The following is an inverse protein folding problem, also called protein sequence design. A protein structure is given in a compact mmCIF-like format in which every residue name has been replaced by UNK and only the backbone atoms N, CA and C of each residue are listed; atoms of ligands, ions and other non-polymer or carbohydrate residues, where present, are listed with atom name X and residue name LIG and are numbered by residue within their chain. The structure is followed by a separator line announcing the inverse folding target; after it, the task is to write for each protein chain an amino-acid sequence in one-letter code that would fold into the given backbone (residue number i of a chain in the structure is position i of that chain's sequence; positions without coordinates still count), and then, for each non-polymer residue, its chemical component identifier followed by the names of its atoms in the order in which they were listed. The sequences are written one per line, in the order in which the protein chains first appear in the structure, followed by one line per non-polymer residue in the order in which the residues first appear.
data_IF_843925141612
#
_entry.id   IF_843925141612
#
_cell.length_a   1.000
_cell.length_b   1.000
_cell.length_c   1.000
_cell.angle_alpha   90.00
_cell.angle_beta   90.00
_cell.angle_gamma   90.00
#
_symmetry.space_group_name_H-M   'P 1'
#
loop_
_entity.id
_entity.type
_entity.pdbx_description
1 polymer ?
#
# COMPACT_ATOMS: atom_id res chain seq x y z
N UNK A 1 -30.52 -17.65 -19.58
CA UNK A 1 -29.83 -17.03 -18.59
C UNK A 1 -28.62 -17.52 -18.31
N UNK A 2 -27.65 -16.77 -19.02
CA UNK A 2 -26.40 -17.54 -19.09
C UNK A 2 -24.93 -17.05 -18.48
N UNK A 3 -24.09 -17.88 -17.73
CA UNK A 3 -23.29 -16.86 -16.72
C UNK A 3 -21.82 -17.16 -17.52
N UNK A 4 -21.66 -16.49 -18.09
CA UNK A 4 -20.20 -16.22 -18.73
C UNK A 4 -19.31 -16.43 -17.96
N UNK A 5 -18.47 -17.64 -17.58
CA UNK A 5 -17.02 -17.42 -16.81
C UNK A 5 -15.98 -16.72 -17.42
N UNK A 6 -15.41 -15.75 -17.32
CA UNK A 6 -14.26 -15.15 -18.13
C UNK A 6 -12.96 -15.54 -17.36
N UNK A 7 -12.34 -16.39 -18.33
CA UNK A 7 -10.70 -16.27 -18.12
C UNK A 7 -10.21 -15.35 -18.02
N UNK A 8 -9.48 -14.51 -16.80
CA UNK A 8 -8.69 -14.09 -16.79
C UNK A 8 -7.39 -14.71 -17.56
N UNK A 9 -6.46 -14.29 -18.46
CA UNK A 9 -4.80 -14.10 -18.76
C UNK A 9 -4.18 -13.98 -17.67
N UNK A 10 -3.13 -14.80 -17.08
CA UNK A 10 -2.61 -14.75 -16.52
C UNK A 10 -1.11 -14.92 -17.24
N UNK A 11 -0.65 -13.94 -17.36
CA UNK A 11 0.88 -13.61 -18.68
C UNK A 11 1.14 -12.51 -17.55
N UNK A 12 1.91 -12.87 -16.12
CA UNK A 12 2.84 -11.49 -16.08
C UNK A 12 3.71 -12.70 -15.62
N UNK A 13 4.94 -12.67 -16.26
CA UNK A 13 6.32 -13.22 -15.96
C UNK A 13 6.80 -12.77 -14.80
N UNK A 14 6.51 -12.75 -13.85
CA UNK A 14 7.71 -12.36 -12.72
C UNK A 14 8.01 -14.01 -11.84
N UNK A 15 8.98 -14.00 -12.28
CA UNK A 15 10.04 -14.96 -11.49
C UNK A 15 10.09 -14.81 -10.56
N UNK A 16 9.79 -15.03 -9.10
CA UNK A 16 9.44 -15.31 -7.98
C UNK A 16 8.61 -14.91 -6.88
N UNK A 17 7.73 -16.13 -6.66
CA UNK A 17 6.87 -15.96 -5.72
C UNK A 17 5.81 -15.25 -5.64
N UNK A 18 4.87 -15.77 -6.30
CA UNK A 18 3.71 -15.85 -5.46
C UNK A 18 3.48 -16.93 -4.69
N UNK A 19 4.03 -16.14 -3.30
CA UNK A 19 3.65 -16.87 -2.47
C UNK A 19 2.80 -15.54 -1.29
N UNK A 20 1.94 -15.54 -0.73
CA UNK A 20 1.21 -15.31 0.58
C UNK A 20 2.24 -14.07 0.92
N UNK A 21 1.20 -13.38 2.05
CA UNK A 21 1.68 -12.58 2.87
C UNK A 21 2.42 -13.39 3.55
N UNK A 22 3.89 -13.31 3.57
CA UNK A 22 4.40 -14.32 4.53
C UNK A 22 4.94 -13.44 5.88
N UNK A 23 4.05 -13.49 6.52
CA UNK A 23 4.17 -12.96 8.18
C UNK A 23 5.51 -14.06 8.32
N UNK A 24 6.80 -13.61 8.37
CA UNK A 24 7.78 -14.11 9.09
C UNK A 24 7.56 -13.58 10.95
N UNK A 25 7.07 -14.97 11.03
CA UNK A 25 7.14 -15.63 12.57
C UNK A 25 8.71 -15.50 12.92
N UNK A 26 9.32 -13.86 12.91
CA UNK A 26 10.72 -13.56 13.70
C UNK A 26 10.72 -14.49 14.97
N UNK A 27 11.09 -16.09 14.91
CA UNK A 27 11.58 -16.16 15.97
C UNK A 27 12.45 -15.65 16.85
N UNK A 28 12.33 -14.24 17.32
CA UNK A 28 13.24 -13.67 18.29
C UNK A 28 12.34 -14.15 19.34
N UNK A 29 13.19 -15.22 20.35
CA UNK A 29 12.90 -15.66 21.16
C UNK A 29 12.57 -15.37 22.36
N UNK A 30 12.65 -13.62 22.46
CA UNK A 30 12.31 -12.53 23.80
C UNK A 30 11.05 -11.63 22.98
N UNK A 31 9.84 -11.81 21.96
CA UNK A 31 8.97 -11.07 21.80
C UNK A 31 8.22 -11.41 20.94
N UNK A 32 7.51 -12.42 21.09
CA UNK A 32 5.95 -12.75 20.15
C UNK A 32 5.43 -12.00 19.85
N UNK A 33 5.85 -11.33 18.22
CA UNK A 33 5.32 -10.18 17.73
C UNK A 33 4.28 -11.00 16.75
N UNK A 34 3.67 -10.66 15.88
CA UNK A 34 2.91 -10.77 14.73
C UNK A 34 3.62 -9.83 13.75
N UNK A 35 3.91 -9.99 12.21
CA UNK A 35 4.69 -8.72 11.70
C UNK A 35 4.01 -9.15 10.34
N UNK A 36 3.12 -8.05 9.37
CA UNK A 36 2.47 -8.19 8.90
C UNK A 36 3.55 -6.77 7.42
N UNK A 37 3.72 -7.76 6.44
CA UNK A 37 4.48 -6.66 5.12
C UNK A 37 3.60 -6.01 5.04
N UNK A 38 3.86 -4.92 3.81
CA UNK A 38 3.81 -4.16 3.33
C UNK A 38 3.94 -3.30 2.37
N UNK A 39 3.15 -3.40 1.02
CA UNK A 39 4.10 -2.47 -0.25
C UNK A 39 3.87 -0.90 0.33
N UNK A 40 3.56 -0.21 1.04
CA UNK A 40 3.64 1.21 1.05
C UNK A 40 4.62 2.11 1.59
N UNK A 41 5.44 3.01 0.85
CA UNK A 41 6.58 3.44 1.19
C UNK A 41 6.48 4.83 1.19
N UNK A 42 5.79 5.77 0.79
CA UNK A 42 5.33 7.19 1.49
C UNK A 42 4.81 7.39 1.92
N UNK A 43 5.24 8.24 3.47
CA UNK A 43 4.91 8.76 4.86
C UNK A 43 3.36 9.20 4.42
N UNK A 44 3.76 10.55 4.03
CA UNK A 44 2.71 11.07 3.93
C UNK A 44 1.43 10.54 3.06
N UNK A 45 1.61 9.66 2.29
CA UNK A 45 0.31 8.81 1.86
C UNK A 45 -0.21 7.61 2.52
N UNK A 46 0.44 6.83 3.58
CA UNK A 46 0.49 6.27 4.27
C UNK A 46 -0.22 6.87 5.54
N UNK A 47 0.38 8.05 6.15
CA UNK A 47 -0.81 9.19 6.92
C UNK A 47 -2.22 9.57 6.51
N UNK A 48 -2.08 9.61 5.10
CA UNK A 48 -3.65 9.99 4.31
C UNK A 48 -4.31 8.80 4.65
N UNK A 49 -3.94 7.95 4.35
CA UNK A 49 -4.45 6.28 4.06
C UNK A 49 -5.03 6.04 5.53
N UNK A 50 -4.32 6.22 6.52
CA UNK A 50 -4.69 5.72 7.93
C UNK A 50 -5.93 6.87 8.52
N UNK A 51 -5.30 8.17 8.16
CA UNK A 51 -6.78 9.42 8.73
C UNK A 51 -8.31 8.86 8.05
N UNK A 52 -8.51 8.26 6.89
CA UNK A 52 -9.56 7.65 6.19
C UNK A 52 -10.25 6.64 7.59
N UNK A 53 -9.26 5.82 8.14
CA UNK A 53 -9.93 4.44 9.36
C UNK A 53 -9.91 5.65 10.73
N UNK A 54 -9.60 6.42 10.70
CA UNK A 54 -9.35 7.20 12.26
C UNK A 54 -8.19 6.53 13.09
N UNK A 55 -7.12 6.13 12.57
CA UNK A 55 -5.55 5.55 13.14
C UNK A 55 -4.18 6.79 12.97
N UNK A 56 -4.06 6.36 14.06
CA UNK A 56 -2.73 7.12 13.94
C UNK A 56 -1.38 6.31 13.96
N UNK A 57 -0.04 6.70 13.43
CA UNK A 57 0.82 5.38 13.37
C UNK A 57 2.53 5.93 13.85
N UNK A 58 2.95 5.42 14.72
CA UNK A 58 4.77 5.63 14.66
C UNK A 58 5.32 4.85 14.32
N UNK A 59 6.65 5.23 13.39
CA UNK A 59 7.24 4.44 13.40
C UNK A 59 8.35 4.36 14.36
N UNK A 60 8.86 2.68 14.56
CA UNK A 60 9.83 2.45 15.26
C UNK A 60 11.14 1.65 14.16
N UNK A 61 12.47 2.64 15.16
CA UNK A 61 13.84 1.90 14.37
C UNK A 61 13.92 0.58 14.17
N UNK A 62 13.40 -0.66 14.22
CA UNK A 62 13.33 -1.98 14.37
C UNK A 62 12.33 -2.70 15.18
N UNK A 63 11.98 -3.32 15.20
CA UNK A 63 11.46 -4.21 15.83
C UNK A 63 11.85 -4.57 17.78
N UNK A 64 13.13 -4.74 18.13
CA UNK A 64 12.86 -4.24 19.27
C UNK A 64 12.78 -3.36 19.96
N UNK A 65 12.73 -1.83 19.36
CA UNK A 65 12.37 -0.82 20.04
C UNK A 65 10.70 -0.19 19.91
N UNK A 66 9.97 -1.68 19.94
CA UNK A 66 8.53 -1.56 20.16
C UNK A 66 8.24 -1.72 20.98
N UNK A 67 7.49 -0.69 21.84
CA UNK A 67 6.56 -0.50 23.16
C UNK A 67 5.53 -0.41 22.72
N UNK A 68 4.30 -1.91 22.98
CA UNK A 68 2.73 -0.95 23.40
C UNK A 68 2.66 -0.25 24.13
N UNK A 69 1.94 0.88 24.32
CA UNK A 69 1.61 1.85 25.33
C UNK A 69 0.22 1.40 25.23
N UNK A 70 -0.30 0.88 26.69
CA UNK A 70 -1.72 1.02 26.80
C UNK A 70 -2.98 2.24 26.98
N UNK A 71 -2.18 3.41 26.73
CA UNK A 71 -2.77 4.35 26.79
C UNK A 71 -3.41 5.44 25.50
N UNK A 72 -2.98 4.85 24.45
CA UNK A 72 -3.36 5.41 23.03
C UNK A 72 -4.27 4.55 22.29
N UNK A 73 -5.54 4.99 22.16
CA UNK A 73 -6.17 4.70 21.18
C UNK A 73 -5.98 4.39 19.65
N UNK A 74 -6.11 3.57 19.09
CA UNK A 74 -6.11 3.62 17.37
C UNK A 74 -4.78 4.16 16.82
N UNK A 75 -3.89 3.45 17.68
CA UNK A 75 -2.17 3.81 17.05
C UNK A 75 -1.70 2.33 16.95
N UNK A 76 -1.08 2.73 15.30
CA UNK A 76 -0.31 1.14 15.17
C UNK A 76 0.59 1.78 15.05
N UNK A 77 1.80 0.69 15.12
CA UNK A 77 3.47 0.64 15.27
C UNK A 77 3.80 0.21 13.57
N UNK A 78 4.30 0.56 12.62
CA UNK A 78 5.02 0.32 11.73
C UNK A 78 6.81 0.35 12.09
N UNK A 79 7.46 -0.76 11.63
CA UNK A 79 8.96 -0.42 11.53
C UNK A 79 9.02 0.21 9.64
N UNK A 80 10.29 -0.03 9.14
CA UNK A 80 10.71 0.10 7.47
C UNK A 80 11.76 -1.15 7.54
N UNK A 81 11.22 -1.96 6.39
CA UNK A 81 12.02 -2.97 6.00
C UNK A 81 13.17 -2.62 4.97
N UNK A 82 14.21 -3.52 4.62
CA UNK A 82 15.34 -3.01 3.87
C UNK A 82 14.53 -2.74 2.29
N UNK A 83 13.72 -3.15 1.73
CA UNK A 83 13.14 -2.20 0.73
C UNK A 83 12.53 -0.86 0.88
N UNK A 84 12.68 -0.43 2.01
CA UNK A 84 12.28 0.76 2.02
C UNK A 84 10.36 1.19 2.43
N UNK A 85 9.93 -0.56 2.72
CA UNK A 85 8.55 -0.65 2.62
C UNK A 85 7.89 -0.44 3.91
N UNK A 86 6.96 0.28 4.42
CA UNK A 86 6.25 -0.06 6.01
C UNK A 86 5.95 -1.40 6.29
N UNK A 87 6.58 -2.03 7.13
CA UNK A 87 5.66 -3.29 7.82
C UNK A 87 4.82 -3.28 9.27
N UNK A 88 3.94 -3.23 9.39
CA UNK A 88 2.73 -3.24 10.60
C UNK A 88 3.68 -4.33 11.60
N UNK A 89 4.08 -3.82 12.71
CA UNK A 89 4.03 -4.71 14.05
C UNK A 89 2.78 -4.68 14.76
N UNK A 90 2.56 -5.98 15.51
CA UNK A 90 1.01 -6.55 16.38
C UNK A 90 1.52 -6.72 17.39
N UNK A 91 0.90 -7.37 18.69
CA UNK A 91 1.39 -8.38 19.38
C UNK A 91 0.47 -9.43 18.67
N UNK A 92 1.27 -10.89 19.69
CA UNK A 92 1.01 -11.91 19.38
C UNK A 92 -0.81 -12.18 19.23
N UNK A 93 -1.01 -11.41 20.40
CA UNK A 93 -2.52 -11.43 20.91
C UNK A 93 -3.57 -10.76 20.17
N UNK A 94 -3.22 -10.36 18.94
CA UNK A 94 -3.45 -9.74 17.93
C UNK A 94 -4.45 -10.72 17.23
N UNK A 95 -6.00 -10.07 16.61
CA UNK A 95 -6.41 -11.23 15.69
C UNK A 95 -5.44 -10.86 14.47
N UNK A 96 -5.07 -11.71 14.26
CA UNK A 96 -4.11 -11.19 12.83
C UNK A 96 -4.94 -11.49 11.57
N UNK A 97 -6.20 -12.29 10.85
CA UNK A 97 -7.08 -12.25 10.24
C UNK A 97 -7.42 -10.93 9.97
N UNK A 98 -8.49 -10.53 11.43
CA UNK A 98 -8.80 -9.31 11.59
C UNK A 98 -7.88 -7.94 10.93
N UNK A 99 -6.45 -8.09 11.48
CA UNK A 99 -5.65 -7.01 10.93
C UNK A 99 -4.90 -7.14 9.33
N UNK A 100 -5.15 -8.63 8.70
CA UNK A 100 -4.64 -8.51 7.51
C UNK A 100 -5.66 -8.43 6.71
N UNK A 101 -7.26 -8.02 6.82
CA UNK A 101 -7.69 -7.07 6.05
C UNK A 101 -8.04 -6.04 6.20
N UNK A 102 -7.96 -5.43 7.51
CA UNK A 102 -7.61 -3.88 7.93
C UNK A 102 -6.78 -3.83 7.42
N UNK A 103 -5.46 -4.00 7.20
CA UNK A 103 -4.09 -3.76 6.28
C UNK A 103 -4.25 -3.43 4.74
N UNK A 104 -5.26 -4.51 4.30
CA UNK A 104 -5.51 -4.75 2.68
C UNK A 104 -6.23 -3.36 2.16
N UNK A 105 -7.47 -3.05 3.09
CA UNK A 105 -8.43 -1.87 3.06
C UNK A 105 -7.48 -0.24 2.76
N UNK A 106 -6.42 -0.47 3.56
CA UNK A 106 -5.35 0.61 4.20
C UNK A 106 -4.80 0.96 2.76
N UNK A 107 -4.06 -0.54 2.24
CA UNK A 107 -3.02 -0.44 1.22
C UNK A 107 -3.85 -0.07 0.03
N UNK A 108 -5.40 -0.35 -0.03
CA UNK A 108 -6.40 -0.24 -1.42
C UNK A 108 -6.61 1.70 -1.55
N UNK A 109 -6.43 2.20 0.12
CA UNK A 109 -6.97 3.89 0.32
C UNK A 109 -5.61 3.83 -0.41
N UNK A 110 -4.31 3.58 0.15
CA UNK A 110 -2.79 4.18 -0.09
C UNK A 110 -2.70 4.24 -1.55
N UNK A 111 -3.23 3.16 -2.42
CA UNK A 111 -3.08 2.84 -3.98
C UNK A 111 -4.01 3.77 -4.13
N UNK A 112 -4.95 4.20 -3.99
CA UNK A 112 -5.70 5.68 -4.28
C UNK A 112 -5.30 6.59 -4.66
N UNK A 113 -4.90 6.66 -3.42
CA UNK A 113 -3.40 8.42 -3.38
C UNK A 113 -2.69 8.07 -3.64
N UNK A 114 -1.94 7.21 -3.89
CA UNK A 114 -0.91 7.20 -4.46
C UNK A 114 -0.88 7.19 -6.29
N UNK A 115 -1.97 6.61 -7.15
CA UNK A 115 -2.25 6.75 -8.64
C UNK A 115 -3.16 8.56 -8.55
N UNK A 116 -3.94 8.93 -7.96
CA UNK A 116 -4.06 10.31 -7.84
C UNK A 116 -2.96 11.27 -7.72
N UNK A 117 -1.87 11.16 -7.13
CA UNK A 117 -0.36 11.94 -7.07
C UNK A 117 0.17 11.45 -8.42
N UNK A 118 -0.23 10.55 -8.74
CA UNK A 118 1.16 10.31 -9.83
C UNK A 118 0.24 10.63 -11.18
N UNK A 119 -1.01 10.67 -11.09
CA UNK A 119 -1.70 11.64 -12.12
C UNK A 119 -1.58 13.25 -12.61
N UNK A 120 -1.58 13.42 -11.00
CA UNK A 120 -1.53 14.83 -11.04
C UNK A 120 -0.06 15.79 -11.59
N UNK A 121 0.98 14.93 -10.89
CA UNK A 121 2.63 15.02 -11.36
C UNK A 121 2.91 14.87 -12.84
N UNK A 122 2.14 13.74 -13.25
CA UNK A 122 2.17 13.49 -14.69
C UNK A 122 1.91 14.35 -15.55
N UNK A 123 0.24 15.04 -15.50
CA UNK A 123 -0.12 16.29 -16.19
C UNK A 123 0.17 17.56 -16.00
N UNK A 124 0.69 17.68 -14.42
CA UNK A 124 1.62 19.03 -14.44
C UNK A 124 3.06 19.05 -14.96
N UNK A 125 3.58 17.50 -15.24
CA UNK A 125 4.97 17.44 -15.50
C UNK A 125 5.13 17.80 -17.28
N UNK A 126 4.30 17.34 -17.94
CA UNK A 126 3.78 17.26 -19.40
C UNK A 126 3.30 18.58 -19.72
N UNK A 127 2.58 19.27 -18.82
CA UNK A 127 2.37 21.04 -18.99
C UNK A 127 3.14 21.93 -18.89
N UNK A 128 4.31 21.71 -18.49
CA UNK A 128 5.83 22.48 -17.90
C UNK A 128 6.80 21.83 -18.94
N UNK A 129 6.26 20.66 -19.60
CA UNK A 129 7.27 20.29 -21.14
C UNK A 129 6.75 20.89 -22.19
N UNK A 130 5.72 21.98 -22.37
CA UNK A 130 4.63 21.93 -23.34
C UNK A 130 3.85 21.40 -24.38
N UNK A 131 3.53 19.94 -23.38
CA UNK A 131 2.69 18.99 -23.85
C UNK A 131 1.35 19.56 -23.46
N UNK A 132 0.43 19.41 -24.26
CA UNK A 132 -1.12 19.72 -23.74
C UNK A 132 -1.77 17.98 -23.84
N UNK A 133 -2.89 18.25 -22.71
CA UNK A 133 -3.15 16.82 -22.84
C UNK A 133 -4.46 17.09 -23.85
N UNK A 134 -5.14 16.25 -24.75
CA UNK A 134 -5.90 16.06 -25.65
C UNK A 134 -6.63 14.94 -25.20
N UNK A 135 -6.72 14.19 -24.83
CA UNK A 135 -7.30 13.30 -24.39
C UNK A 135 -7.00 12.28 -23.11
N UNK A 136 -8.04 12.17 -22.31
CA UNK A 136 -8.63 11.16 -21.01
C UNK A 136 -9.06 9.76 -21.45
N UNK A 137 -8.76 9.10 -20.99
CA UNK A 137 -9.80 7.52 -21.11
C UNK A 137 -9.31 6.53 -20.02
N UNK A 138 -10.63 6.30 -19.26
CA UNK A 138 -10.16 5.06 -18.29
C UNK A 138 -11.19 3.65 -18.89
N UNK A 139 -9.65 3.18 -18.83
CA UNK A 139 -9.41 1.25 -19.50
C UNK A 139 -10.70 0.70 -18.78
N UNK A 140 -10.63 -0.76 -19.01
CA UNK A 140 -11.25 -1.75 -18.48
C UNK A 140 -10.51 -2.26 -16.86
N UNK A 141 -9.35 -2.13 -17.24
CA UNK A 141 -8.55 -2.97 -15.78
C UNK A 141 -8.31 -1.46 -15.03
N UNK A 142 -8.81 -0.28 -15.27
CA UNK A 142 -8.81 0.61 -14.11
C UNK A 142 -7.50 1.26 -14.64
N UNK A 143 -6.72 0.95 -15.49
CA UNK A 143 -5.78 1.94 -15.73
C UNK A 143 -5.96 3.03 -16.43
N UNK A 144 -5.74 4.16 -16.91
CA UNK A 144 -6.11 5.67 -16.98
C UNK A 144 -4.38 5.97 -18.01
N UNK A 145 -5.41 5.96 -19.28
CA UNK A 145 -4.61 6.35 -20.81
C UNK A 145 -4.93 8.05 -20.76
N UNK A 146 -3.35 8.61 -21.05
CA UNK A 146 -3.47 10.12 -21.47
C UNK A 146 -2.36 10.21 -22.66
N UNK A 147 -3.02 10.90 -23.30
CA UNK A 147 -2.92 11.45 -25.00
C UNK A 147 -2.46 12.89 -24.59
N UNK A 148 -1.27 13.36 -25.11
CA UNK A 148 -0.83 14.77 -25.51
C UNK A 148 -0.38 14.63 -26.93
N UNK A 149 -0.40 16.09 -26.85
CA UNK A 149 -0.01 16.98 -28.17
C UNK A 149 1.12 17.80 -27.89
N UNK A 150 2.06 18.38 -28.83
CA UNK A 150 3.46 19.07 -28.63
C UNK A 150 2.12 20.41 -29.15
N UNK A 151 2.58 21.25 -28.11
CA UNK A 151 2.06 22.75 -28.48
C UNK A 151 3.57 23.29 -29.25
N UNK A 152 2.58 23.34 -30.86
CA UNK A 152 4.04 23.92 -31.85
C UNK A 152 4.00 25.69 -31.69
#
# INVERSE_FOLDING_TARGET
MSLEIVLIPVAIALTKEIAEGISRKLENRENNLLILETRMKDEALLKQALEDWDCSFRTAEGVEAVKFASTVTNEVIFTINETGCYTLILPETADQGAYEEWIANVEQSYTRLLQQKVYQNLVEKARSQGLILEQEERLRDRSIQLTYILNR
#
